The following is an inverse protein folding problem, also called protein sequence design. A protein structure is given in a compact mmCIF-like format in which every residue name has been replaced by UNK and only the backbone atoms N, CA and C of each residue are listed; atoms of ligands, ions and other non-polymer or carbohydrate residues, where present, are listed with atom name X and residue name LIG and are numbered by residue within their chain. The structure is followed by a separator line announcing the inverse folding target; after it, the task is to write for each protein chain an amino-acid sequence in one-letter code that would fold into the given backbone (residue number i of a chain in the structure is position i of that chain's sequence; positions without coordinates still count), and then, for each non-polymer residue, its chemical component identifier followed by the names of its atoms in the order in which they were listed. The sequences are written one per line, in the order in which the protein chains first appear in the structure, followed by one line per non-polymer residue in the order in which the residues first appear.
data_IF_254539781617
#
_entry.id   IF_254539781617
#
_cell.length_a   1.000
_cell.length_b   1.000
_cell.length_c   1.000
_cell.angle_alpha   90.00
_cell.angle_beta   90.00
_cell.angle_gamma   90.00
#
_symmetry.space_group_name_H-M   'P 1'
#
loop_
_entity.id
_entity.type
_entity.pdbx_description
1 polymer ?
#
# COMPACT_ATOMS: atom_id res chain seq x y z
N UNK A 1 10.78 -11.08 -24.44
CA UNK A 1 12.02 -9.94 -24.56
C UNK A 1 10.97 -8.20 -23.61
N UNK A 2 11.27 -8.26 -22.82
CA UNK A 2 10.34 -6.88 -21.86
C UNK A 2 10.83 -5.59 -22.11
N UNK A 3 10.08 -5.22 -23.31
CA UNK A 3 10.52 -3.82 -22.77
C UNK A 3 9.61 -2.76 -21.91
N UNK A 4 10.62 -2.57 -21.22
CA UNK A 4 10.58 -1.55 -19.28
C UNK A 4 9.06 -0.62 -20.21
N UNK A 5 8.07 -0.60 -19.02
CA UNK A 5 7.48 0.45 -18.64
C UNK A 5 7.35 1.01 -17.28
N UNK A 6 7.06 2.18 -16.84
CA UNK A 6 7.33 2.53 -15.68
C UNK A 6 8.09 4.25 -15.47
N UNK A 7 8.15 5.08 -16.26
CA UNK A 7 8.72 6.09 -15.92
C UNK A 7 7.37 6.69 -16.79
N UNK A 8 6.35 7.13 -14.95
CA UNK A 8 5.55 8.51 -15.27
C UNK A 8 4.21 7.93 -15.38
N UNK A 9 3.32 7.21 -15.59
CA UNK A 9 2.15 6.11 -15.41
C UNK A 9 1.74 5.73 -14.12
N UNK A 10 1.44 5.81 -12.89
CA UNK A 10 0.81 5.72 -11.86
C UNK A 10 -0.20 7.47 -11.99
N UNK A 11 -1.34 6.94 -12.24
CA UNK A 11 -2.24 7.62 -12.02
C UNK A 11 -2.34 9.04 -10.97
N UNK A 12 -1.61 10.35 -11.24
CA UNK A 12 -1.92 10.73 -9.70
C UNK A 12 -3.35 10.98 -9.49
N UNK A 13 -3.83 9.90 -8.84
CA UNK A 13 -5.11 10.01 -8.16
C UNK A 13 -4.97 10.92 -7.11
N UNK A 14 -5.81 12.00 -7.10
CA UNK A 14 -5.80 13.57 -6.01
C UNK A 14 -6.82 12.88 -5.25
N UNK A 15 -6.94 11.26 -5.31
CA UNK A 15 -7.75 11.03 -3.66
C UNK A 15 -6.87 9.86 -3.08
N UNK A 16 -5.47 9.74 -3.66
CA UNK A 16 -4.52 8.62 -3.14
C UNK A 16 -4.44 9.23 -1.53
N UNK A 17 -4.88 9.41 -0.87
CA UNK A 17 -4.97 9.72 0.63
C UNK A 17 -4.34 8.53 1.44
N UNK A 18 -3.61 8.93 2.41
CA UNK A 18 -3.18 7.75 3.41
C UNK A 18 -3.98 6.93 3.60
N UNK A 19 -5.17 6.91 3.63
CA UNK A 19 -6.17 6.13 4.07
C UNK A 19 -6.62 4.74 2.89
N UNK A 20 -6.81 5.40 1.79
CA UNK A 20 -6.93 4.72 0.61
C UNK A 20 -5.79 3.77 0.25
N UNK A 21 -4.46 4.06 0.10
CA UNK A 21 -3.27 3.23 0.64
C UNK A 21 -3.29 2.54 1.22
N UNK A 22 -3.47 2.63 2.74
CA UNK A 22 -4.03 1.20 4.02
C UNK A 22 -4.94 0.71 3.29
N UNK A 23 -6.24 0.61 2.54
CA UNK A 23 -6.65 -0.13 2.38
C UNK A 23 -6.85 -1.10 1.13
N UNK A 24 -5.74 -0.50 0.00
CA UNK A 24 -5.08 -1.23 -0.50
C UNK A 24 -4.33 -2.00 -0.50
N UNK A 25 -3.47 -1.85 0.72
CA UNK A 25 -2.92 -2.65 1.50
C UNK A 25 -3.28 -4.19 2.08
N UNK A 26 -5.20 -3.86 3.03
CA UNK A 26 -5.49 -4.69 3.59
C UNK A 26 -6.03 -5.73 2.26
N UNK A 27 -6.65 -5.12 1.07
CA UNK A 27 -7.27 -5.92 -0.08
C UNK A 27 -6.14 -6.82 -0.77
N UNK A 28 -4.93 -6.44 -1.03
CA UNK A 28 -3.64 -7.24 -1.37
C UNK A 28 -3.21 -8.04 -0.61
N UNK A 29 -3.14 -7.65 1.01
CA UNK A 29 -3.21 -8.83 1.92
C UNK A 29 -4.01 -10.04 2.15
N UNK A 30 -5.61 -9.89 1.98
CA UNK A 30 -6.52 -10.66 1.95
C UNK A 30 -6.14 -11.08 0.04
N UNK A 31 -5.95 -11.11 -0.70
CA UNK A 31 -5.69 -11.59 -1.79
C UNK A 31 -4.22 -12.60 -1.64
N UNK A 32 -3.40 -12.13 -0.86
CA UNK A 32 -2.60 -12.91 -0.77
C UNK A 32 -2.56 -13.84 0.07
N UNK A 33 -4.03 -13.87 1.00
CA UNK A 33 -3.95 -14.96 2.34
C UNK A 33 -2.83 -14.70 3.27
N UNK A 34 -2.63 -13.33 3.31
CA UNK A 34 -1.56 -13.56 4.35
C UNK A 34 -1.89 -13.41 5.88
N UNK A 35 -3.34 -14.15 6.45
CA UNK A 35 -3.87 -14.33 7.24
C UNK A 35 -4.25 -13.12 8.27
N UNK A 36 -4.61 -13.23 9.43
CA UNK A 36 -4.83 -12.41 10.27
C UNK A 36 -4.02 -11.31 10.54
N UNK A 37 -2.41 -11.20 10.25
CA UNK A 37 -1.73 -10.11 10.82
C UNK A 37 -0.20 -10.42 9.91
N UNK A 38 0.25 -9.54 9.27
CA UNK A 38 0.83 -9.20 8.37
C UNK A 38 2.02 -7.72 8.87
N UNK A 39 3.63 -7.73 8.23
CA UNK A 39 4.68 -7.14 9.02
C UNK A 39 4.49 -6.49 7.56
N UNK A 40 4.32 -4.57 7.72
CA UNK A 40 4.32 -3.65 6.98
C UNK A 40 5.92 -2.61 7.02
N UNK A 41 6.76 -2.77 6.11
CA UNK A 41 7.81 -1.92 6.33
C UNK A 41 7.82 -0.43 5.30
N UNK A 42 8.27 0.13 5.59
CA UNK A 42 8.49 1.46 4.51
C UNK A 42 9.62 2.47 4.67
N UNK A 43 10.71 2.69 3.66
CA UNK A 43 11.33 3.14 3.65
C UNK A 43 11.10 4.74 2.84
N UNK A 44 11.92 6.05 3.77
CA UNK A 44 11.68 6.83 3.00
C UNK A 44 10.04 7.85 3.43
N UNK A 45 9.67 8.01 1.76
CA UNK A 45 7.86 8.41 2.14
C UNK A 45 7.31 7.20 2.30
N UNK A 46 7.51 5.87 2.28
CA UNK A 46 7.08 4.71 2.54
C UNK A 46 7.17 4.77 4.12
N UNK A 47 7.20 5.25 4.88
CA UNK A 47 6.87 5.74 6.62
C UNK A 47 5.76 6.02 6.76
N UNK A 48 5.58 7.09 5.70
CA UNK A 48 4.24 7.42 5.77
C UNK A 48 2.90 6.44 5.43
N UNK A 49 3.33 5.45 4.49
CA UNK A 49 2.32 4.55 4.22
C UNK A 49 2.15 3.36 5.43
N UNK A 50 3.28 2.73 5.71
CA UNK A 50 3.19 2.65 6.78
C UNK A 50 2.69 2.89 8.29
N UNK A 51 2.59 4.07 8.44
CA UNK A 51 1.82 4.78 9.82
C UNK A 51 0.14 5.22 8.91
N UNK A 52 -0.17 5.21 7.79
CA UNK A 52 -1.26 5.08 7.40
C UNK A 52 -1.87 3.67 7.62
N UNK A 53 -1.35 2.29 7.31
CA UNK A 53 -1.59 1.33 8.06
C UNK A 53 -2.24 1.22 9.27
N UNK A 54 -1.03 1.35 10.00
CA UNK A 54 -1.30 1.03 10.95
C UNK A 54 -2.33 2.11 11.83
N UNK A 55 -2.74 2.97 11.47
CA UNK A 55 -3.71 4.19 11.31
C UNK A 55 -5.14 3.73 11.36
N UNK A 56 -5.31 3.42 9.92
CA UNK A 56 -6.87 2.80 9.49
C UNK A 56 -7.07 1.66 9.15
N UNK A 57 -5.83 0.65 9.28
CA UNK A 57 -6.32 -0.70 9.14
C UNK A 57 -5.51 -1.43 10.87
N UNK A 58 -5.54 -1.27 12.32
CA UNK A 58 -4.95 -1.22 12.99
C UNK A 58 -5.07 -2.74 13.54
N UNK A 59 -6.15 -3.45 13.06
CA UNK A 59 -6.52 -4.99 13.10
C UNK A 59 -6.26 -6.10 12.60
N UNK A 60 -5.18 -5.21 11.08
CA UNK A 60 -4.18 -6.00 10.44
C UNK A 60 -2.83 -6.12 10.70
#
# INVERSE_FOLDING_TARGET
MFHRPGYGESDADPKRSVKSLALDVEDLADKLELGSKFYVMGFSMGGQAVWGCLKFIPHR
#
